data_IF_164972919300
#
_entry.id   IF_164972919300
#
_cell.length_a   1.000
_cell.length_b   1.000
_cell.length_c   1.000
_cell.angle_alpha   90.00
_cell.angle_beta   90.00
_cell.angle_gamma   90.00
#
_symmetry.space_group_name_H-M   'P 1'
#
loop_
_entity.id
_entity.type
_entity.pdbx_description
1 polymer ?
#
# COMPACT_ATOMS: atom_id res chain seq x y z
N UNK A 1 11.92 6.87 -8.86
CA UNK A 1 13.58 7.59 -8.46
C UNK A 1 13.93 5.84 -8.12
N UNK A 2 13.05 5.20 -7.50
CA UNK A 2 13.33 3.49 -7.42
C UNK A 2 14.11 2.78 -8.35
N UNK A 3 13.84 3.16 -9.64
CA UNK A 3 14.18 2.55 -10.67
C UNK A 3 15.30 3.01 -11.18
N UNK A 4 16.27 4.03 -10.91
CA UNK A 4 17.36 4.96 -10.73
C UNK A 4 18.59 4.35 -9.88
N UNK A 5 18.03 3.92 -8.43
CA UNK A 5 19.00 3.18 -7.69
C UNK A 5 18.87 1.75 -7.54
N UNK A 6 17.70 1.29 -8.03
CA UNK A 6 17.59 -0.16 -8.41
C UNK A 6 18.66 -0.52 -10.28
N UNK A 7 18.73 0.19 -10.86
CA UNK A 7 19.61 0.02 -11.70
C UNK A 7 21.20 -0.18 -12.09
N UNK A 8 21.41 1.39 -10.71
CA UNK A 8 23.03 1.16 -10.59
C UNK A 8 23.63 0.39 -9.55
N UNK A 9 22.80 -0.57 -8.78
CA UNK A 9 23.61 -1.47 -7.98
C UNK A 9 23.49 -0.67 -6.65
N UNK A 10 22.74 0.36 -6.48
CA UNK A 10 23.65 1.24 -4.87
C UNK A 10 22.30 0.81 -4.14
N UNK A 11 22.23 0.04 -3.05
CA UNK A 11 20.84 0.23 -2.09
C UNK A 11 21.07 1.57 -1.19
N UNK A 12 19.58 1.79 -1.15
CA UNK A 12 18.85 3.03 -0.49
C UNK A 12 19.45 2.22 0.98
N UNK A 13 20.24 2.56 2.01
CA UNK A 13 20.35 2.29 3.13
C UNK A 13 19.93 3.21 3.67
N UNK A 14 18.50 3.14 3.56
CA UNK A 14 17.56 4.11 4.59
C UNK A 14 16.21 3.37 3.85
N UNK A 15 15.52 2.78 4.87
CA UNK A 15 14.15 2.63 5.40
C UNK A 15 12.86 3.22 4.15
N UNK A 16 12.23 2.76 3.45
CA UNK A 16 11.17 3.86 3.07
C UNK A 16 10.69 4.90 4.44
N UNK A 17 10.15 4.66 5.15
CA UNK A 17 10.16 6.05 6.43
C UNK A 17 11.39 6.71 6.28
N UNK A 18 12.40 6.76 6.73
CA UNK A 18 13.48 7.58 6.80
C UNK A 18 13.64 8.29 5.20
N UNK A 19 13.66 7.64 3.97
CA UNK A 19 13.55 8.19 2.76
C UNK A 19 12.59 9.13 2.70
N UNK A 20 11.43 8.88 3.44
CA UNK A 20 10.17 9.70 2.81
C UNK A 20 10.61 10.75 4.45
N UNK A 21 10.89 10.83 5.40
CA UNK A 21 11.44 11.94 5.97
C UNK A 21 12.37 12.32 5.65
N UNK A 22 13.59 11.89 4.74
CA UNK A 22 15.13 12.81 4.35
C UNK A 22 14.40 13.66 2.99
N UNK A 23 13.29 13.00 2.47
CA UNK A 23 12.61 13.96 1.32
C UNK A 23 11.74 15.46 2.09
N UNK A 24 11.04 14.82 3.38
CA UNK A 24 10.61 16.11 3.97
C UNK A 24 11.49 17.31 4.86
N UNK A 25 12.26 16.85 4.60
CA UNK A 25 13.60 17.27 5.46
C UNK A 25 14.45 18.21 3.82
N UNK A 26 14.73 17.66 2.76
CA UNK A 26 14.95 18.14 1.54
C UNK A 26 14.67 19.13 0.74
N UNK A 27 13.63 18.38 0.65
CA UNK A 27 12.44 18.69 -0.30
C UNK A 27 10.97 19.74 0.08
N UNK A 28 10.30 20.74 -0.69
CA UNK A 28 8.96 20.81 -0.44
C UNK A 28 8.17 20.11 -0.77
N UNK A 29 7.28 19.73 0.74
CA UNK A 29 6.00 18.33 0.26
C UNK A 29 5.20 19.44 -0.29
N UNK A 30 4.22 19.25 -1.13
CA UNK A 30 3.11 19.75 -1.73
C UNK A 30 1.94 18.31 -2.03
N UNK A 31 0.72 18.14 -1.65
CA UNK A 31 -0.83 17.48 -1.37
C UNK A 31 0.29 16.04 -1.62
N UNK A 32 0.84 15.82 -0.55
CA UNK A 32 1.75 14.31 -0.13
C UNK A 32 2.66 14.14 -1.51
N UNK A 33 3.32 14.93 -2.10
CA UNK A 33 4.43 14.74 -3.06
C UNK A 33 5.48 15.83 -2.79
N UNK A 34 6.84 15.21 -2.78
CA UNK A 34 7.75 16.32 -3.17
C UNK A 34 8.60 16.50 -4.28
N UNK A 35 8.76 17.84 -4.18
CA UNK A 35 9.15 18.80 -5.09
C UNK A 35 10.53 19.14 -4.90
N UNK A 36 11.52 19.63 -6.53
CA UNK A 36 12.26 19.96 -6.24
C UNK A 36 11.77 21.93 -6.00
N UNK A 37 12.65 22.68 -5.44
CA UNK A 37 12.21 23.92 -5.45
C UNK A 37 11.63 24.72 -6.34
N UNK A 38 12.11 24.33 -7.45
CA UNK A 38 11.72 25.22 -8.85
C UNK A 38 11.08 24.54 -9.35
N UNK A 39 10.15 23.86 -9.46
CA UNK A 39 9.23 23.31 -9.29
C UNK A 39 8.03 23.36 -8.76
N UNK A 40 7.94 23.68 -7.31
CA UNK A 40 7.11 24.08 -6.50
C UNK A 40 6.07 25.26 -7.43
N UNK A 41 6.88 26.18 -7.55
CA UNK A 41 6.10 27.74 -7.86
C UNK A 41 5.25 27.25 -9.18
N UNK A 42 5.51 26.29 -10.21
CA UNK A 42 4.83 25.88 -11.10
C UNK A 42 4.01 24.67 -10.98
N UNK A 43 3.88 23.85 -9.89
CA UNK A 43 2.52 23.06 -9.54
C UNK A 43 1.79 24.10 -8.42
N UNK A 44 2.45 24.50 -7.40
CA UNK A 44 1.29 25.63 -6.54
C UNK A 44 0.77 26.48 -8.06
N UNK A 45 0.82 27.08 -8.88
CA UNK A 45 0.07 27.77 -10.03
C UNK A 45 -0.85 27.07 -10.78
N UNK A 46 -0.21 25.93 -11.14
CA UNK A 46 -1.49 24.71 -11.78
C UNK A 46 -2.10 24.00 -10.60
N UNK A 47 -1.99 23.79 -9.46
CA UNK A 47 -2.62 23.77 -8.15
C UNK A 47 -3.90 24.84 -8.17
N UNK A 48 -4.13 25.61 -8.30
CA UNK A 48 -4.72 26.95 -8.17
C UNK A 48 -5.55 26.89 -9.07
N UNK A 49 -5.55 26.80 -10.98
CA UNK A 49 -5.89 26.33 -11.56
C UNK A 49 -7.21 24.94 -12.00
N UNK A 50 -6.52 24.35 -10.85
CA UNK A 50 -7.58 22.70 -10.52
C UNK A 50 -7.97 22.51 -8.95
N UNK A 51 -9.62 23.45 -9.54
CA UNK A 51 -10.56 23.46 -8.24
C UNK A 51 -11.03 21.93 -7.76
N UNK A 52 -10.40 21.41 -8.41
CA UNK A 52 -11.22 19.49 -7.76
C UNK A 52 -10.04 19.14 -8.63
N UNK A 53 -9.61 18.31 -7.55
CA UNK A 53 -8.88 16.84 -7.73
C UNK A 53 -9.99 15.74 -8.05
N UNK A 54 -11.21 15.62 -8.50
CA UNK A 54 -12.20 15.45 -8.85
C UNK A 54 -11.43 14.07 -9.35
N UNK A 55 -11.16 12.92 -8.81
CA UNK A 55 -11.84 11.19 -8.77
C UNK A 55 -11.05 10.86 -10.10
N UNK A 56 -10.06 10.46 -10.07
CA UNK A 56 -9.43 9.28 -10.81
C UNK A 56 -10.49 7.97 -10.29
N UNK A 57 -11.76 7.89 -10.80
CA UNK A 57 -11.99 6.64 -10.88
C UNK A 57 -11.13 5.61 -10.89
N UNK A 58 -10.84 4.94 -9.45
CA UNK A 58 -9.23 3.94 -9.80
C UNK A 58 -10.41 2.85 -9.82
N UNK A 59 -10.47 2.05 -10.93
CA UNK A 59 -11.00 0.64 -10.85
C UNK A 59 -9.72 -0.58 -9.73
N UNK A 60 -11.00 -0.62 -9.30
CA UNK A 60 -10.62 -1.53 -8.13
C UNK A 60 -10.35 -2.96 -8.86
N UNK A 61 -9.02 -3.55 -9.52
CA UNK A 61 -8.33 -4.74 -10.44
C UNK A 61 -7.77 -5.24 -9.47
N UNK A 62 -6.23 -4.70 -8.56
CA UNK A 62 -6.13 -5.58 -8.07
C UNK A 62 -6.21 -5.28 -6.61
N UNK A 63 -5.32 -5.74 -5.61
CA UNK A 63 -5.12 -5.81 -4.17
C UNK A 63 -4.33 -3.74 -4.14
N UNK A 64 -3.46 -3.76 -4.93
CA UNK A 64 -2.96 -2.47 -4.87
C UNK A 64 -3.76 -1.23 -4.87
N UNK A 65 -4.70 -1.55 -6.02
CA UNK A 65 -5.58 -0.04 -6.31
C UNK A 65 -6.58 -0.28 -5.57
N UNK A 66 -7.07 -1.30 -4.44
CA UNK A 66 -8.12 -1.38 -3.53
C UNK A 66 -7.55 -0.85 -2.26
N UNK A 67 -6.17 -1.38 -1.96
CA UNK A 67 -5.87 -0.13 -1.29
C UNK A 67 -5.49 1.29 -1.62
N UNK A 68 -5.38 1.30 -2.54
CA UNK A 68 -5.10 2.84 -3.18
C UNK A 68 -6.79 3.87 -2.57
N UNK A 69 -7.96 2.80 -2.82
CA UNK A 69 -9.09 2.84 -3.02
C UNK A 69 -9.45 3.23 -1.64
N UNK A 70 -9.37 2.39 -0.90
CA UNK A 70 -9.18 2.72 0.69
C UNK A 70 -8.85 3.59 1.23
N UNK A 71 -7.45 4.00 0.77
CA UNK A 71 -6.63 4.89 1.29
C UNK A 71 -7.36 6.48 1.09
N UNK A 72 -7.83 6.39 -0.43
CA UNK A 72 -8.94 7.59 -0.49
C UNK A 72 -10.33 7.52 0.43
N UNK A 73 -11.01 6.59 0.74
CA UNK A 73 -12.19 6.51 1.46
C UNK A 73 -11.94 7.21 2.93
N UNK A 74 -10.36 6.37 3.05
CA UNK A 74 -10.38 6.94 4.70
C UNK A 74 -9.59 7.82 4.69
N UNK A 75 -9.02 9.07 3.92
CA UNK A 75 -8.28 10.11 3.86
C UNK A 75 -9.41 11.64 4.19
N UNK A 76 -10.80 10.45 3.37
CA UNK A 76 -11.81 11.84 3.35
C UNK A 76 -12.37 12.09 5.07
N UNK A 77 -12.12 10.31 5.53
CA UNK A 77 -12.65 10.47 6.92
C UNK A 77 -12.73 8.93 7.41
N UNK A 78 -12.13 8.88 9.06
CA UNK A 78 -12.45 7.80 9.00
C UNK A 78 -14.13 6.97 9.38
N UNK A 79 -13.81 5.82 9.19
CA UNK A 79 -15.66 5.00 8.79
C UNK A 79 -15.21 3.30 9.30
N UNK A 80 -16.13 3.19 9.71
CA UNK A 80 -16.06 1.60 10.00
C UNK A 80 -16.25 0.43 9.05
N UNK A 81 -16.28 -0.89 9.49
CA UNK A 81 -16.27 -1.79 8.30
C UNK A 81 -17.69 -2.03 7.73
N UNK A 82 -18.62 -1.60 8.15
CA UNK A 82 -20.12 -1.52 8.08
C UNK A 82 -20.07 -0.28 7.20
N UNK A 83 -19.92 0.99 7.05
CA UNK A 83 -19.85 2.20 6.22
C UNK A 83 -19.23 1.82 5.26
N UNK A 84 -17.80 1.13 5.36
CA UNK A 84 -16.97 0.54 3.64
C UNK A 84 -17.32 -0.62 3.00
N UNK A 85 -17.88 -1.38 3.92
CA UNK A 85 -18.46 -2.80 3.06
C UNK A 85 -19.59 -2.70 1.90
N UNK A 86 -20.12 -2.07 2.09
CA UNK A 86 -21.36 -2.10 0.71
C UNK A 86 -20.46 -0.54 -0.38
N UNK A 87 -19.81 0.03 0.35
CA UNK A 87 -19.37 0.73 -0.91
C UNK A 87 -18.03 -0.12 -1.73
N UNK A 88 -17.18 -0.55 -0.86
CA UNK A 88 -16.10 -1.82 -1.17
C UNK A 88 -16.83 -2.81 -2.10
N UNK A 89 -17.68 -3.29 -2.04
CA UNK A 89 -18.72 -4.35 -3.13
C UNK A 89 -18.98 -3.86 -4.28
N UNK A 90 -19.18 -2.21 -4.08
CA UNK A 90 -19.67 -1.76 -5.42
C UNK A 90 -19.04 -1.43 -6.63
N UNK A 91 -17.15 -1.62 -6.09
CA UNK A 91 -15.94 -0.81 -6.81
C UNK A 91 -15.10 -2.39 -6.89
N UNK A 92 -15.42 -3.54 -6.61
CA UNK A 92 -15.15 -4.54 -7.01
C UNK A 92 -14.79 -5.67 -8.39
N UNK A 93 -16.10 -4.66 -8.53
CA UNK A 93 -16.33 -5.53 -9.79
C UNK A 93 -15.42 -6.17 -10.97
N UNK A 94 -14.85 -5.06 -11.41
CA UNK A 94 -13.24 -5.09 -12.40
C UNK A 94 -11.99 -6.02 -11.46
N UNK A 95 -12.45 -6.67 -10.87
CA UNK A 95 -11.06 -7.64 -10.32
C UNK A 95 -10.39 -8.73 -11.38
N UNK A 96 -9.64 -8.83 -10.65
CA UNK A 96 -8.67 -9.17 -12.04
C UNK A 96 -8.49 -10.74 -11.64
N UNK A 97 -8.84 -11.65 -12.99
CA UNK A 97 -9.50 -12.89 -12.83
C UNK A 97 -8.33 -14.03 -12.52
N UNK A 98 -7.22 -13.83 -12.07
CA UNK A 98 -5.67 -14.09 -11.87
C UNK A 98 -5.41 -13.67 -10.55
N UNK A 99 -5.95 -12.73 -9.97
CA UNK A 99 -5.31 -12.36 -8.24
C UNK A 99 -6.29 -12.77 -7.24
N UNK A 100 -5.95 -13.63 -6.36
CA UNK A 100 -6.69 -13.65 -5.39
C UNK A 100 -7.20 -12.53 -4.81
N UNK A 101 -8.67 -12.81 -4.99
CA UNK A 101 -9.67 -12.05 -4.15
C UNK A 101 -9.33 -11.89 -2.65
N UNK A 102 -9.11 -10.71 -1.79
CA UNK A 102 -8.68 -10.32 -0.74
C UNK A 102 -9.91 -9.85 0.03
N UNK A 103 -10.79 -10.55 1.44
CA UNK A 103 -11.59 -9.99 1.52
C UNK A 103 -11.32 -8.78 2.48
N UNK A 104 -12.18 -6.95 2.66
CA UNK A 104 -12.00 -6.03 2.77
C UNK A 104 -11.26 -6.23 4.40
N UNK A 105 -11.77 -7.32 5.03
CA UNK A 105 -11.37 -7.01 6.93
C UNK A 105 -9.75 -7.11 6.60
N UNK A 106 -9.44 -8.54 5.68
CA UNK A 106 -7.96 -8.47 5.48
C UNK A 106 -7.14 -7.48 4.99
N UNK A 107 -7.48 -6.88 4.03
CA UNK A 107 -7.44 -5.51 3.57
C UNK A 107 -7.20 -4.33 4.68
N UNK A 108 -7.83 -4.04 5.12
CA UNK A 108 -7.91 -2.74 6.41
C UNK A 108 -6.90 -3.72 7.60
N UNK A 109 -6.60 -4.68 7.70
CA UNK A 109 -5.72 -4.82 9.32
C UNK A 109 -4.58 -5.12 8.88
N UNK A 110 -4.10 -4.96 7.60
CA UNK A 110 -2.72 -5.22 6.88
C UNK A 110 -2.29 -3.66 6.42
N UNK A 111 -2.99 -3.08 6.38
CA UNK A 111 -3.34 -1.56 5.69
C UNK A 111 -3.57 -0.36 6.75
N UNK A 112 -4.51 -0.42 7.72
CA UNK A 112 -4.61 1.14 8.62
C UNK A 112 -5.14 0.24 9.27
N UNK A 113 -4.95 1.21 10.81
CA UNK A 113 -5.57 0.90 12.06
C UNK A 113 -6.55 1.25 12.26
N UNK A 114 -7.32 0.36 13.33
CA UNK A 114 -8.78 0.48 13.83
C UNK A 114 -8.74 0.77 15.01
N UNK A 115 -9.56 2.09 15.52
CA UNK A 115 -9.40 2.15 16.76
C UNK A 115 -10.12 1.17 17.94
N UNK A 116 -9.47 0.48 18.92
CA UNK A 116 -10.24 -0.49 19.88
C UNK A 116 -11.13 0.03 21.21
N UNK A 117 -10.99 1.42 21.26
CA UNK A 117 -12.02 2.37 22.61
C UNK A 117 -11.02 2.11 23.58
N UNK A 118 -9.65 1.32 23.54
CA UNK A 118 -9.55 1.61 24.68
C UNK A 118 -8.24 2.90 24.88
N UNK A 119 -7.21 2.97 24.58
CA UNK A 119 -6.45 4.35 24.59
C UNK A 119 -7.41 5.59 24.06
N UNK A 120 -6.11 6.54 24.26
CA UNK A 120 -6.92 8.04 23.99
C UNK A 120 -7.51 7.51 22.71
N UNK A 121 -8.29 8.73 22.13
CA UNK A 121 -8.51 8.87 20.82
C UNK A 121 -7.74 9.28 19.67
N UNK A 122 -6.88 8.93 18.41
CA UNK A 122 -6.12 9.02 17.56
C UNK A 122 -6.50 10.84 17.23
N UNK A 123 -5.28 11.65 16.85
CA UNK A 123 -5.76 13.17 16.52
C UNK A 123 -6.61 12.90 15.20
N UNK A 124 -6.30 11.66 14.50
CA UNK A 124 -7.02 11.64 12.95
C UNK A 124 -8.59 11.03 13.11
N UNK A 125 -8.90 10.54 13.95
CA UNK A 125 -10.30 10.60 14.42
C UNK A 125 -10.90 11.63 15.26
N UNK A 126 -10.37 12.23 16.23
CA UNK A 126 -10.60 13.32 16.91
C UNK A 126 -11.06 14.60 15.65
N UNK A 127 -10.39 14.86 15.13
CA UNK A 127 -9.95 15.88 14.37
C UNK A 127 -11.69 15.81 13.50
N UNK A 128 -11.73 14.80 13.03
CA UNK A 128 -12.77 14.35 12.22
C UNK A 128 -14.12 13.98 12.57
N UNK A 129 -13.92 13.64 14.31
CA UNK A 129 -15.18 13.94 15.14
C UNK A 129 -16.08 15.32 15.19
N UNK A 130 -14.40 15.74 16.39
CA UNK A 130 -15.12 17.44 16.45
C UNK A 130 -15.20 18.60 15.55
N UNK A 131 -14.72 17.94 14.27
CA UNK A 131 -15.29 19.20 13.35
C UNK A 131 -16.90 18.70 12.66
N UNK A 132 -17.07 17.66 12.45
CA UNK A 132 -18.50 17.43 12.11
C UNK A 132 -19.65 16.92 12.89
N UNK A 133 -19.23 17.00 14.49
CA UNK A 133 -20.28 16.48 15.03
C UNK A 133 -20.53 17.87 16.51
N UNK A 134 -21.59 18.20 16.72
CA UNK A 134 -21.09 19.22 17.60
C UNK A 134 -21.40 18.95 18.84
N UNK A 135 -21.86 18.23 19.83
CA UNK A 135 -21.97 17.33 20.85
C UNK A 135 -20.51 16.84 21.26
N UNK A 136 -19.55 16.35 20.03
CA UNK A 136 -17.66 15.89 20.49
C UNK A 136 -17.28 17.07 20.29
N UNK A 137 -17.75 18.41 19.87
CA UNK A 137 -16.48 19.68 19.97
C UNK A 137 -15.88 20.36 21.60
N UNK A 138 -14.44 20.30 21.21
CA UNK A 138 -13.49 20.55 22.62
C UNK A 138 -13.70 19.67 23.16
N UNK A 139 -13.56 17.83 23.20
CA UNK A 139 -13.74 17.03 24.17
C UNK A 139 -12.28 16.26 23.81
N UNK A 140 -11.72 16.02 25.64
CA UNK A 140 -10.27 15.61 25.23
C UNK A 140 -10.50 13.84 24.87
N UNK A 141 -9.33 13.73 24.27
CA UNK A 141 -9.21 12.42 23.26
C UNK A 141 -9.06 11.11 24.40
N UNK A 142 -9.97 11.27 25.78
CA UNK A 142 -10.18 10.05 26.75
C UNK A 142 -11.55 10.38 27.12
N UNK A 143 -12.16 11.28 26.30
CA UNK A 143 -13.45 10.96 27.05
C UNK A 143 -14.28 10.01 26.24
N UNK A 144 -15.40 9.43 27.18
CA UNK A 144 -15.92 8.27 27.06
C UNK A 144 -17.35 8.08 25.65
N UNK A 145 -17.89 9.73 25.61
CA UNK A 145 -18.63 9.56 24.37
C UNK A 145 -18.01 10.13 23.57
N UNK A 146 -16.88 10.56 23.51
CA UNK A 146 -15.71 10.62 21.96
C UNK A 146 -15.35 9.56 21.66
N UNK A 147 -14.80 8.22 22.89
CA UNK A 147 -13.92 6.65 22.39
C UNK A 147 -15.12 5.95 22.24
N UNK A 148 -16.49 6.51 22.53
CA UNK A 148 -17.71 5.73 22.10
C UNK A 148 -18.04 5.62 20.26
N UNK A 149 -17.97 6.64 20.24
CA UNK A 149 -18.18 7.46 18.82
C UNK A 149 -16.87 6.76 17.96
N UNK A 150 -15.61 6.80 18.53
CA UNK A 150 -14.81 6.48 17.93
C UNK A 150 -14.43 5.15 17.48
N UNK A 151 -14.51 4.07 18.08
CA UNK A 151 -14.63 2.57 18.34
C UNK A 151 -15.26 2.16 16.63
N UNK A 152 -14.05 1.21 16.25
CA UNK A 152 -14.48 0.43 15.35
C UNK A 152 -14.41 1.37 13.91
N UNK A 153 -13.82 2.32 14.11
CA UNK A 153 -13.52 3.11 12.80
C UNK A 153 -11.89 2.73 12.56
N UNK A 154 -11.79 2.92 11.33
CA UNK A 154 -10.17 2.74 10.54
C UNK A 154 -9.66 4.29 9.85
N UNK A 155 -8.84 4.15 10.31
CA UNK A 155 -7.98 5.51 9.70
C UNK A 155 -6.91 4.93 9.03
N UNK A 156 -5.89 5.97 8.62
CA UNK A 156 -4.63 5.89 7.73
C UNK A 156 -3.25 5.89 9.21
N UNK A 157 -2.76 5.11 9.36
CA UNK A 157 -1.71 5.42 10.23
C UNK A 157 -0.51 6.80 9.74
N UNK A 158 -0.04 7.15 11.31
CA UNK A 158 0.96 8.11 11.20
C UNK A 158 2.13 7.59 11.02
N UNK A 159 3.01 8.30 10.10
CA UNK A 159 4.46 8.11 9.39
C UNK A 159 5.05 6.82 10.53
N UNK A 160 4.79 7.15 11.96
CA UNK A 160 5.74 6.27 12.98
C UNK A 160 5.12 4.89 13.12
N UNK A 161 3.88 5.29 13.40
CA UNK A 161 2.95 3.67 13.45
C UNK A 161 2.82 2.96 11.65
N UNK A 162 2.78 3.67 10.92
CA UNK A 162 3.15 2.92 9.15
C UNK A 162 4.50 2.17 8.94
N UNK A 163 5.19 2.26 9.70
CA UNK A 163 6.45 1.38 9.72
C UNK A 163 6.08 -0.10 10.37
N UNK A 164 5.38 -0.04 11.45
CA UNK A 164 5.08 -1.09 11.83
C UNK A 164 3.96 -2.26 11.21
N UNK A 165 2.83 -1.79 10.89
CA UNK A 165 1.95 -1.64 9.72
C UNK A 165 2.78 -2.71 8.52
N UNK A 166 3.78 -1.78 7.99
CA UNK A 166 4.37 -2.05 6.92
C UNK A 166 5.24 -3.36 7.02
N UNK A 167 5.65 -3.60 8.10
CA UNK A 167 6.43 -4.80 8.79
C UNK A 167 5.55 -6.13 9.00
N UNK A 168 4.54 -5.98 9.43
CA UNK A 168 3.29 -7.06 9.53
C UNK A 168 2.48 -7.12 8.13
N UNK A 169 2.40 -6.01 7.55
CA UNK A 169 2.30 -6.88 5.79
C UNK A 169 3.43 -7.60 5.43
N UNK A 170 4.36 -7.09 5.12
CA UNK A 170 5.54 -8.23 4.51
C UNK A 170 5.80 -8.93 5.42
N UNK A 171 5.91 -9.18 6.50
CA UNK A 171 5.52 -10.68 6.70
C UNK A 171 4.39 -11.62 6.74
N UNK A 172 3.43 -10.79 6.48
CA UNK A 172 2.16 -11.28 5.85
C UNK A 172 2.59 -11.85 4.48
N UNK A 173 2.72 -10.97 3.74
CA UNK A 173 3.07 -11.71 2.37
C UNK A 173 4.09 -12.23 1.95
N UNK A 174 5.45 -12.40 2.48
CA UNK A 174 6.73 -13.25 2.39
C UNK A 174 6.47 -14.47 3.15
N UNK A 175 5.06 -14.72 4.18
CA UNK A 175 4.51 -15.63 4.43
C UNK A 175 3.71 -16.69 3.83
N UNK A 176 2.77 -15.80 2.67
CA UNK A 176 2.08 -16.63 1.25
C UNK A 176 3.43 -17.18 0.23
N UNK A 177 4.61 -15.92 0.30
CA UNK A 177 5.19 -16.17 -0.92
C UNK A 177 6.22 -17.40 -0.40
N UNK A 178 6.49 -17.91 0.66
CA UNK A 178 6.94 -19.33 0.99
C UNK A 178 6.48 -20.36 0.73
N UNK A 179 4.94 -20.42 0.90
CA UNK A 179 4.04 -21.40 0.31
C UNK A 179 4.01 -21.76 -1.46
N UNK A 180 4.39 -20.62 -1.74
CA UNK A 180 4.47 -20.72 -3.64
C UNK A 180 5.75 -21.26 -3.93
N UNK A 181 7.14 -20.93 -3.17
CA UNK A 181 8.09 -21.54 -3.03
C UNK A 181 7.85 -22.87 -2.83
N UNK A 182 7.55 -23.27 -2.11
CA UNK A 182 7.47 -24.89 -1.82
C UNK A 182 6.07 -25.19 -2.65
N UNK A 183 5.34 -25.01 -3.67
CA UNK A 183 4.61 -25.48 -4.40
C UNK A 183 5.06 -25.85 -5.51
N UNK A 184 5.17 -27.22 -6.08
CA UNK A 184 5.97 -28.19 -6.92
C UNK A 184 5.69 -28.04 -8.38
N UNK A 185 4.23 -27.94 -8.57
CA UNK A 185 3.90 -27.73 -9.96
C UNK A 185 3.75 -26.42 -10.12
N UNK A 186 4.03 -26.48 -11.66
CA UNK A 186 3.32 -24.55 -12.42
C UNK A 186 1.83 -24.76 -11.93
N UNK A 187 1.84 -23.29 -11.52
CA UNK A 187 0.71 -22.40 -11.61
C UNK A 187 -0.02 -22.73 -13.26
N UNK A 188 -1.50 -22.95 -12.66
CA UNK A 188 -2.13 -22.71 -14.05
C UNK A 188 -2.62 -21.24 -14.27
N UNK A 189 -3.10 -20.73 -15.72
CA UNK A 189 -3.70 -19.71 -15.92
C UNK A 189 -4.90 -19.48 -15.12
N UNK A 190 -5.59 -20.34 -14.52
CA UNK A 190 -6.55 -20.03 -14.19
C UNK A 190 -6.89 -20.31 -12.29
N UNK A 191 -5.41 -20.76 -12.03
CA UNK A 191 -4.72 -20.80 -10.88
C UNK A 191 -4.85 -19.01 -9.76
N UNK A 192 -5.24 -18.89 -8.96
CA UNK A 192 -6.17 -17.34 -8.66
C UNK A 192 -4.49 -17.51 -7.31
N UNK A 193 -3.66 -16.10 -7.68
CA UNK A 193 -2.59 -16.24 -6.99
C UNK A 193 -2.45 -14.89 -6.20
N UNK A 194 -1.69 -14.32 -4.72
CA UNK A 194 -1.56 -12.82 -4.65
C UNK A 194 -0.51 -12.56 -5.31
N UNK A 195 -0.40 -11.52 -6.18
CA UNK A 195 0.79 -10.73 -6.80
C UNK A 195 1.69 -10.05 -5.84
N UNK A 196 0.84 -9.68 -5.01
CA UNK A 196 1.60 -8.79 -3.93
C UNK A 196 2.62 -9.82 -3.33
N UNK A 197 2.30 -10.59 -2.95
CA UNK A 197 3.29 -11.86 -2.29
C UNK A 197 4.27 -11.88 -2.92
N UNK A 198 4.04 -12.51 -4.51
CA UNK A 198 5.13 -12.70 -5.34
C UNK A 198 6.26 -11.21 -5.70
N UNK A 199 5.66 -10.06 -5.87
CA UNK A 199 6.37 -8.93 -5.46
C UNK A 199 6.94 -8.90 -4.76
N UNK A 200 6.87 -9.15 -3.41
CA UNK A 200 7.11 -8.76 -1.83
C UNK A 200 8.73 -9.78 -2.02
N UNK A 201 8.41 -11.08 -1.82
CA UNK A 201 9.32 -12.32 -2.18
C UNK A 201 10.13 -11.91 -3.44
N UNK A 202 10.37 -11.56 -4.49
CA UNK A 202 11.34 -10.93 -5.13
C UNK A 202 11.59 -9.77 -5.15
N UNK A 203 11.49 -8.91 -4.35
CA UNK A 203 12.15 -7.57 -4.22
C UNK A 203 12.93 -8.25 -3.16
N UNK A 204 12.61 -8.86 -1.77
CA UNK A 204 13.60 -9.69 -0.93
C UNK A 204 15.21 -10.40 -1.42
N UNK A 205 14.10 -11.69 -1.78
CA UNK A 205 15.41 -12.37 -2.76
C UNK A 205 16.50 -11.97 -3.91
N UNK A 206 15.65 -10.22 -4.44
CA UNK A 206 16.86 -9.85 -5.05
C UNK A 206 17.71 -8.96 -4.05
N UNK A 207 17.20 -8.53 -2.76
CA UNK A 207 18.12 -7.36 -1.96
C UNK A 207 19.12 -8.96 -1.34
N UNK A 208 18.67 -9.85 -0.78
CA UNK A 208 19.46 -11.14 -0.32
C UNK A 208 20.54 -11.60 -1.80
N UNK A 209 20.70 -11.16 -3.16
CA UNK A 209 20.98 -11.87 -4.26
C UNK A 209 20.79 -12.92 -4.41
N UNK A 210 19.66 -13.67 -3.91
CA UNK A 210 18.89 -15.12 -4.41
C UNK A 210 18.20 -15.05 -5.28
N UNK A 211 18.96 -14.70 -6.31
CA UNK A 211 18.35 -15.02 -8.12
C UNK A 211 17.84 -16.13 -8.53
N UNK A 212 18.24 -17.37 -7.73
CA UNK A 212 18.07 -18.40 -8.04
C UNK A 212 16.26 -18.92 -8.20
N UNK A 213 15.93 -18.25 -6.43
CA UNK A 213 14.64 -18.20 -6.28
C UNK A 213 13.75 -17.91 -7.46
N UNK A 214 14.12 -16.43 -7.38
CA UNK A 214 13.48 -15.43 -8.50
C UNK A 214 13.33 -16.53 -9.53
N UNK A 215 13.92 -16.56 -10.38
CA UNK A 215 14.23 -17.81 -11.66
C UNK A 215 12.96 -18.84 -11.47
N UNK A 216 13.30 -19.46 -10.27
CA UNK A 216 12.52 -20.73 -10.09
C UNK A 216 11.39 -20.94 -9.77
N UNK A 217 10.40 -19.70 -9.01
CA UNK A 217 9.32 -19.04 -8.75
C UNK A 217 8.80 -18.60 -10.06
N UNK A 218 9.25 -17.73 -10.77
CA UNK A 218 8.90 -17.57 -11.98
C UNK A 218 8.40 -18.18 -12.57
N UNK A 219 9.59 -19.23 -12.91
CA UNK A 219 9.50 -20.29 -14.05
C UNK A 219 7.91 -21.23 -14.06
N UNK A 220 7.73 -21.14 -12.63
CA UNK A 220 6.11 -21.74 -12.00
C UNK A 220 4.68 -21.05 -12.38
N UNK A 221 5.23 -19.68 -12.70
CA UNK A 221 3.85 -18.52 -13.14
C UNK A 221 3.48 -18.52 -14.77
N UNK A 222 2.92 -18.61 -14.85
CA UNK A 222 2.40 -18.72 -16.49
C UNK A 222 3.01 -17.74 -17.19
N UNK A 223 3.43 -17.29 -18.11
CA UNK A 223 4.31 -16.40 -18.77
C UNK A 223 3.00 -14.94 -19.14
N UNK A 224 1.68 -15.71 -19.40
CA UNK A 224 1.02 -14.40 -19.79
C UNK A 224 1.16 -12.97 -18.02
N UNK A 225 0.83 -13.92 -16.90
CA UNK A 225 0.42 -12.91 -16.18
C UNK A 225 2.16 -12.49 -15.88
N UNK A 226 3.18 -13.24 -15.92
CA UNK A 226 4.48 -13.01 -15.49
C UNK A 226 4.48 -11.42 -16.42
N UNK A 227 4.43 -11.36 -17.84
CA UNK A 227 4.17 -10.34 -18.63
C UNK A 227 3.12 -9.17 -18.52
N UNK A 228 2.10 -9.36 -17.89
CA UNK A 228 1.38 -8.30 -17.16
C UNK A 228 1.95 -7.62 -16.46
N UNK A 229 2.51 -8.14 -15.66
CA UNK A 229 3.29 -7.60 -14.51
C UNK A 229 4.32 -7.21 -14.72
N UNK A 230 4.83 -5.53 -15.04
CA UNK A 230 6.54 -4.60 -15.30
C UNK A 230 7.33 -4.95 -14.37
N UNK A 231 6.95 -5.31 -12.50
CA UNK A 231 7.70 -4.88 -11.70
C UNK A 231 8.14 -6.88 -12.00
N UNK A 232 7.42 -7.57 -11.76
CA UNK A 232 8.07 -9.54 -11.53
C UNK A 232 8.92 -9.26 -12.98
N UNK A 233 8.18 -8.76 -14.62
CA UNK A 233 8.98 -9.17 -15.60
C UNK A 233 10.23 -8.95 -15.15
N UNK A 234 10.44 -6.91 -14.86
CA UNK A 234 11.70 -6.53 -14.48
C UNK A 234 12.58 -7.24 -13.42
N UNK A 235 12.37 -7.96 -12.54
CA UNK A 235 13.07 -8.93 -11.40
C UNK A 235 13.31 -10.03 -11.85
N UNK A 236 12.82 -10.65 -13.19
CA UNK A 236 12.96 -11.80 -13.82
C UNK A 236 13.91 -11.53 -14.30
N UNK A 237 14.29 -10.78 -15.55
CA UNK A 237 15.21 -10.30 -16.24
C UNK A 237 16.41 -9.72 -15.79
N UNK A 238 16.05 -9.44 -14.44
CA UNK A 238 17.63 -8.93 -14.03
C UNK A 238 17.79 -9.77 -13.23
N UNK A 239 17.16 -10.79 -12.76
CA UNK A 239 17.79 -12.32 -12.11
C UNK A 239 18.60 -13.43 -13.67
N UNK A 240 17.70 -13.06 -14.64
CA UNK A 240 18.39 -13.86 -15.65
C UNK A 240 19.69 -13.10 -15.80
N UNK A 241 19.99 -12.59 -16.02
CA UNK A 241 21.48 -11.21 -16.39
C UNK A 241 21.98 -11.74 -15.21
N UNK A 242 22.12 -11.47 -14.19
CA UNK A 242 22.93 -11.94 -12.79
C UNK A 242 23.36 -13.43 -12.77
N UNK A 243 22.47 -14.23 -13.18
CA UNK A 243 22.67 -15.78 -13.10
C UNK A 243 23.57 -16.39 -14.49
N UNK A 244 22.94 -16.02 -15.79
CA UNK A 244 23.61 -16.34 -17.03
C UNK A 244 24.90 -15.57 -17.25
N UNK A 245 25.16 -14.64 -16.52
CA UNK A 245 26.91 -13.84 -17.05
C UNK A 245 27.82 -14.29 -16.39
N UNK A 246 27.66 -15.38 -15.66
CA UNK A 246 28.63 -16.21 -14.73
C UNK A 246 28.95 -17.43 -15.57
#
# INVERSE_FOLDING_TARGET
MVAFHVLRGVTIPMSAPEFYAGLARRFPERDGMYFLPDQVAEYDKKRMTVKEILQLQLFVTDESSAIQWLKQQLAMKPQTFQELHPQFMKEIGGWNKQEKPLELSELLEQNFLCYDGKEDVPSQIHSYLSTNFKELRKLPKDDLSLKAKAKDRWYIPDPNKAGDLEKLRERALLREFEEYKQYQKKFKSTDKFRLEAVRAGFSKAWHERDYITIINVANKIPENILHEDSKLMMWHDGAVTRTGGS
#
